data_IF_695266000632
#
_entry.id   IF_695266000632
#
_cell.length_a   1.000
_cell.length_b   1.000
_cell.length_c   1.000
_cell.angle_alpha   90.00
_cell.angle_beta   90.00
_cell.angle_gamma   90.00
#
_symmetry.space_group_name_H-M   'P 1'
#
loop_
_entity.id
_entity.type
_entity.pdbx_description
1 polymer ?
#
# COMPACT_ATOMS: atom_id res chain seq x y z
N UNK A 1 57.65 14.63 3.93
CA UNK A 1 58.30 14.88 5.42
C UNK A 1 57.11 14.43 6.21
N UNK A 2 57.12 13.62 6.44
CA UNK A 2 55.90 13.04 7.54
C UNK A 2 56.64 13.28 8.98
N UNK A 3 56.27 12.89 10.09
CA UNK A 3 55.20 11.80 10.06
C UNK A 3 54.52 12.29 11.78
N UNK A 4 53.68 11.41 12.02
CA UNK A 4 53.67 10.68 13.95
C UNK A 4 52.07 10.50 13.82
N UNK A 5 51.85 8.93 13.55
CA UNK A 5 51.09 7.75 14.33
C UNK A 5 51.56 7.93 15.64
N UNK A 6 50.90 7.89 16.90
CA UNK A 6 50.89 7.20 18.03
C UNK A 6 49.76 6.27 18.15
N UNK A 7 50.58 4.85 18.37
CA UNK A 7 49.72 3.97 19.14
C UNK A 7 49.65 3.94 20.29
N UNK A 8 48.86 3.37 20.99
CA UNK A 8 48.93 2.24 22.42
C UNK A 8 47.31 1.62 22.76
N UNK A 9 46.86 0.39 22.37
CA UNK A 9 47.48 -0.50 22.96
C UNK A 9 47.17 -0.64 24.91
N UNK A 10 46.46 -0.83 24.55
CA UNK A 10 46.06 -1.30 26.25
C UNK A 10 45.30 -2.37 26.34
N UNK A 11 45.31 -3.37 27.08
CA UNK A 11 45.06 -5.27 27.22
C UNK A 11 44.48 -5.05 29.07
N UNK A 12 44.52 -5.99 29.48
CA UNK A 12 43.48 -6.78 30.89
C UNK A 12 42.31 -6.01 31.46
N UNK A 13 41.22 -6.77 31.28
CA UNK A 13 41.41 -8.29 32.26
C UNK A 13 40.34 -9.20 32.17
N UNK A 14 41.24 -10.48 31.47
CA UNK A 14 40.33 -11.99 32.31
C UNK A 14 39.96 -12.31 33.39
N UNK A 15 38.92 -12.19 33.86
CA UNK A 15 38.81 -12.88 35.29
C UNK A 15 37.73 -14.22 34.76
N UNK A 16 38.85 -15.62 35.11
CA UNK A 16 38.22 -16.81 35.21
C UNK A 16 37.58 -16.93 36.31
N UNK A 17 36.83 -17.89 36.86
CA UNK A 17 36.16 -18.22 37.66
C UNK A 17 35.82 -19.43 37.92
N UNK A 18 36.08 -20.92 38.92
CA UNK A 18 35.43 -22.32 38.03
C UNK A 18 34.71 -22.81 39.28
N UNK A 19 34.03 -23.36 38.83
CA UNK A 19 32.85 -24.67 39.61
C UNK A 19 32.15 -24.25 40.49
N UNK A 20 31.24 -25.03 40.12
CA UNK A 20 30.51 -26.33 41.15
C UNK A 20 29.19 -26.35 40.60
N UNK A 21 29.07 -27.90 40.47
CA UNK A 21 28.44 -29.12 40.94
C UNK A 21 27.37 -29.20 40.20
N UNK A 22 26.82 -30.21 39.23
CA UNK A 22 25.67 -31.18 38.94
C UNK A 22 24.94 -31.49 40.12
N UNK A 23 23.51 -31.78 40.32
CA UNK A 23 22.53 -32.87 41.22
C UNK A 23 21.45 -32.06 40.61
N UNK A 24 20.72 -33.40 39.66
CA UNK A 24 19.78 -34.02 40.36
C UNK A 24 18.66 -34.26 39.15
N UNK A 25 18.16 -35.91 38.34
CA UNK A 25 16.99 -35.31 37.58
C UNK A 25 15.84 -35.95 38.39
N UNK A 26 14.61 -35.78 38.15
CA UNK A 26 13.29 -36.37 37.68
C UNK A 26 12.46 -35.64 36.95
N UNK A 27 11.64 -36.44 36.54
CA UNK A 27 10.84 -36.62 35.22
C UNK A 27 9.79 -36.26 35.48
N UNK A 28 8.58 -35.46 34.20
CA UNK A 28 7.40 -35.62 33.76
C UNK A 28 5.98 -34.89 34.92
N UNK A 29 4.91 -34.52 33.78
CA UNK A 29 4.67 -35.28 32.46
C UNK A 29 3.63 -33.53 31.60
N UNK A 30 3.23 -33.84 31.02
CA UNK A 30 2.30 -33.17 30.21
C UNK A 30 1.05 -32.66 30.63
N UNK A 31 1.20 -31.75 30.44
CA UNK A 31 -0.04 -30.21 30.37
C UNK A 31 -0.43 -29.51 29.04
N UNK A 32 -1.77 -29.94 28.69
CA UNK A 32 -2.60 -29.42 27.62
C UNK A 32 -2.67 -28.13 28.22
N UNK A 33 -2.01 -27.34 27.18
CA UNK A 33 -2.49 -25.95 27.23
C UNK A 33 -3.62 -25.34 26.22
N UNK A 34 -4.37 -24.94 26.15
CA UNK A 34 -5.77 -25.11 25.34
C UNK A 34 -5.11 -24.15 23.86
N UNK A 35 -5.37 -24.52 22.65
CA UNK A 35 -5.66 -24.48 21.60
C UNK A 35 -5.21 -22.59 21.39
N UNK A 36 -4.13 -22.28 20.88
CA UNK A 36 -4.44 -20.79 20.00
C UNK A 36 -5.56 -21.09 19.19
N UNK A 37 -6.60 -20.75 19.44
CA UNK A 37 -7.52 -19.82 18.62
C UNK A 37 -6.69 -19.10 17.32
N UNK A 38 -6.59 -20.07 16.21
CA UNK A 38 -5.95 -19.61 15.09
C UNK A 38 -7.20 -18.85 14.88
N UNK A 39 -7.18 -17.60 14.69
CA UNK A 39 -8.44 -17.29 13.73
C UNK A 39 -7.95 -17.18 12.53
N UNK A 40 -8.64 -17.18 11.78
CA UNK A 40 -8.60 -17.49 10.13
C UNK A 40 -7.67 -16.28 10.07
N UNK A 41 -6.08 -16.64 9.18
CA UNK A 41 -5.37 -15.42 8.89
C UNK A 41 -6.34 -15.74 7.90
N UNK A 42 -6.64 -14.66 7.52
CA UNK A 42 -7.29 -14.06 5.64
C UNK A 42 -6.12 -13.73 5.52
N UNK A 43 -5.02 -13.99 4.61
CA UNK A 43 -3.84 -13.90 4.22
C UNK A 43 -4.34 -12.35 3.45
N UNK A 44 -4.56 -11.65 4.02
CA UNK A 44 -4.38 -10.25 2.94
C UNK A 44 -2.82 -9.72 2.44
N UNK A 45 -3.10 -9.61 1.18
CA UNK A 45 -2.11 -9.85 0.10
C UNK A 45 -1.37 -8.79 0.51
N UNK A 46 0.11 -8.79 1.13
CA UNK A 46 0.71 -7.63 1.33
C UNK A 46 1.17 -6.88 0.55
N UNK A 47 1.00 -5.22 1.41
CA UNK A 47 1.06 -4.09 0.54
C UNK A 47 2.26 -3.72 -0.41
N UNK A 48 3.29 -4.50 0.16
CA UNK A 48 4.68 -4.98 -0.80
C UNK A 48 4.45 -5.42 -1.98
N UNK A 49 3.32 -5.50 -2.58
CA UNK A 49 3.34 -5.93 -3.81
C UNK A 49 2.77 -5.20 -4.75
N UNK A 50 2.61 -3.92 -4.28
CA UNK A 50 2.72 -2.58 -5.00
C UNK A 50 3.68 -2.06 -5.49
N UNK A 51 4.58 -2.39 -3.92
CA UNK A 51 6.15 -1.48 -4.28
C UNK A 51 6.96 -2.06 -5.39
N UNK A 52 6.80 -3.46 -5.37
CA UNK A 52 7.16 -4.41 -6.14
C UNK A 52 7.04 -4.04 -7.90
N UNK A 53 5.68 -3.86 -7.55
CA UNK A 53 5.24 -3.81 -9.20
C UNK A 53 5.66 -2.44 -9.74
N UNK A 54 5.61 -1.51 -9.09
CA UNK A 54 5.36 -0.20 -9.44
C UNK A 54 6.92 -0.36 -9.26
N UNK A 55 8.22 -0.81 -8.69
CA UNK A 55 9.60 -0.07 -8.76
C UNK A 55 10.21 -0.17 -9.91
N UNK A 56 9.84 -1.32 -11.11
CA UNK A 56 10.86 -1.21 -12.35
C UNK A 56 9.83 -0.08 -13.79
N UNK A 57 8.91 0.18 -13.29
CA UNK A 57 8.47 1.21 -14.09
C UNK A 57 7.67 2.65 -13.66
N UNK A 58 8.03 2.72 -12.79
CA UNK A 58 7.51 4.25 -12.07
C UNK A 58 8.11 5.26 -12.78
N UNK A 59 9.43 5.29 -13.25
CA UNK A 59 9.71 6.17 -14.18
C UNK A 59 8.75 6.66 -15.44
N UNK A 60 8.30 5.31 -16.32
CA UNK A 60 7.94 5.24 -17.09
C UNK A 60 6.15 5.93 -16.81
N UNK A 61 5.85 5.72 -15.74
CA UNK A 61 4.07 5.85 -15.45
C UNK A 61 4.67 7.06 -15.41
N UNK A 62 5.00 7.72 -14.86
CA UNK A 62 5.71 9.49 -14.57
C UNK A 62 5.66 10.27 -15.99
N UNK A 63 6.49 9.72 -16.88
CA UNK A 63 6.08 10.13 -18.14
C UNK A 63 5.06 10.04 -19.26
N UNK A 64 4.34 8.56 -18.98
CA UNK A 64 3.10 8.89 -19.82
C UNK A 64 1.90 9.86 -19.46
N UNK A 65 1.92 9.67 -17.60
CA UNK A 65 0.88 10.52 -16.79
C UNK A 65 1.24 11.93 -17.59
N UNK A 66 2.40 12.19 -17.34
CA UNK A 66 2.92 14.06 -17.89
C UNK A 66 2.53 14.31 -19.50
N UNK A 67 2.65 13.33 -19.77
CA UNK A 67 2.31 13.38 -21.52
C UNK A 67 1.21 13.31 -21.85
N UNK A 68 -0.11 12.90 -20.78
CA UNK A 68 -1.21 12.65 -20.82
C UNK A 68 -1.58 11.74 -21.55
N UNK A 69 -0.73 10.90 -21.96
CA UNK A 69 -1.36 9.33 -22.80
C UNK A 69 -0.99 8.14 -22.15
N UNK A 70 -1.41 7.25 -21.22
CA UNK A 70 -1.26 6.52 -20.96
C UNK A 70 -1.25 4.72 -21.79
N UNK A 71 0.07 4.61 -21.59
CA UNK A 71 0.75 3.32 -23.09
C UNK A 71 1.07 1.76 -22.82
N UNK A 72 1.15 1.85 -21.49
CA UNK A 72 1.47 0.25 -20.59
C UNK A 72 0.48 -0.12 -19.67
N UNK A 73 1.04 -1.33 -19.25
CA UNK A 73 0.14 -1.88 -18.32
C UNK A 73 0.39 -1.31 -17.09
N UNK A 74 0.00 -0.10 -16.10
CA UNK A 74 0.23 -0.09 -15.00
C UNK A 74 -0.91 0.01 -14.22
N UNK A 75 -1.90 0.05 -14.84
CA UNK A 75 -3.20 0.68 -14.14
C UNK A 75 -3.40 0.40 -12.38
N UNK A 76 -3.60 -1.51 -12.51
CA UNK A 76 -4.18 -1.83 -11.64
C UNK A 76 -3.16 -1.40 -10.15
N UNK A 77 -1.84 -1.52 -10.49
CA UNK A 77 -1.31 -1.35 -9.02
C UNK A 77 -0.42 0.18 -8.84
N UNK A 78 -0.70 1.20 -9.87
CA UNK A 78 -0.67 2.38 -10.12
C UNK A 78 -1.70 3.45 -8.89
N UNK A 79 -2.92 2.93 -9.88
CA UNK A 79 -4.30 3.63 -9.51
C UNK A 79 -5.04 2.06 -8.78
N UNK A 80 -5.16 1.38 -7.92
CA UNK A 80 -5.72 0.55 -7.96
C UNK A 80 -7.26 0.30 -7.28
N UNK A 81 -8.17 -0.21 -7.69
CA UNK A 81 -9.52 -0.28 -6.74
C UNK A 81 -10.30 -1.76 -6.20
N UNK A 82 -11.07 -1.62 -5.61
CA UNK A 82 -11.42 -2.54 -4.89
C UNK A 82 -11.47 -4.20 -5.87
N UNK A 83 -11.26 -5.10 -4.92
CA UNK A 83 -11.40 -6.12 -5.52
C UNK A 83 -11.75 -6.89 -5.52
N UNK A 84 -13.39 -6.23 -5.32
CA UNK A 84 -14.45 -7.00 -6.01
C UNK A 84 -14.89 -6.95 -7.33
N UNK A 85 -14.61 -5.70 -7.68
CA UNK A 85 -15.07 -5.10 -8.76
C UNK A 85 -13.81 -5.57 -9.89
N UNK A 86 -12.70 -6.07 -9.54
CA UNK A 86 -11.88 -7.06 -10.25
C UNK A 86 -12.40 -8.50 -11.28
N UNK A 87 -12.62 -8.23 -12.43
CA UNK A 87 -12.73 -9.80 -13.35
C UNK A 87 -11.85 -10.71 -13.78
N UNK A 88 -10.50 -10.16 -13.60
CA UNK A 88 -8.99 -10.68 -14.45
C UNK A 88 -8.07 -11.32 -13.18
N UNK A 89 -7.26 -12.33 -13.33
CA UNK A 89 -6.36 -12.60 -12.09
C UNK A 89 -5.58 -11.42 -11.73
N UNK A 90 -4.84 -10.60 -12.70
CA UNK A 90 -4.40 -9.37 -12.39
C UNK A 90 -5.17 -8.44 -11.47
N UNK A 91 -6.62 -7.98 -12.10
CA UNK A 91 -7.15 -6.61 -11.45
C UNK A 91 -7.75 -7.55 -10.01
N UNK A 92 -7.57 -8.73 -9.61
CA UNK A 92 -7.60 -9.60 -8.31
C UNK A 92 -6.88 -9.72 -7.51
N UNK A 93 -5.68 -9.58 -8.15
CA UNK A 93 -4.05 -9.91 -7.78
C UNK A 93 -4.02 -8.21 -6.99
N UNK A 94 -3.98 -7.27 -7.96
CA UNK A 94 -3.74 -6.13 -7.08
C UNK A 94 -5.14 -5.25 -6.39
N UNK A 95 -6.45 -5.70 -6.91
CA UNK A 95 -7.27 -5.20 -6.12
C UNK A 95 -7.32 -5.05 -4.47
N UNK A 96 -7.26 -4.29 -3.92
CA UNK A 96 -7.30 -3.84 -2.48
C UNK A 96 -9.10 -4.30 -1.56
N UNK A 97 -8.60 -5.08 -0.72
CA UNK A 97 -9.84 -6.34 -0.28
C UNK A 97 -10.80 -5.26 0.12
N UNK A 98 -10.37 -4.10 1.34
CA UNK A 98 -11.26 -2.95 1.35
C UNK A 98 -10.85 -1.66 1.83
N UNK A 99 -12.04 -1.27 2.47
CA UNK A 99 -10.81 0.17 2.89
C UNK A 99 -10.05 0.74 4.13
N UNK A 100 -9.93 -0.46 4.60
CA UNK A 100 -8.96 -0.52 5.74
C UNK A 100 -7.33 -0.79 5.12
N UNK A 101 -7.56 -1.77 3.94
CA UNK A 101 -6.35 -2.02 2.92
C UNK A 101 -6.00 -0.73 2.41
N UNK A 102 -7.00 0.22 2.01
CA UNK A 102 -7.36 1.18 1.28
C UNK A 102 -6.48 2.38 1.99
N UNK A 103 -6.72 2.47 3.68
CA UNK A 103 -6.05 3.29 4.52
C UNK A 103 -4.76 2.99 4.93
N UNK A 104 -4.52 1.49 4.63
CA UNK A 104 -3.03 0.94 5.08
C UNK A 104 -2.30 1.39 3.95
N UNK A 105 -2.68 1.53 2.42
CA UNK A 105 -2.29 2.04 1.66
C UNK A 105 -1.42 3.37 1.26
N UNK A 106 -2.54 4.14 1.83
CA UNK A 106 -2.29 5.93 2.02
C UNK A 106 -1.59 5.97 3.05
N UNK A 107 -1.32 5.25 4.35
CA UNK A 107 0.07 5.69 5.56
C UNK A 107 1.17 4.96 5.20
N UNK A 108 1.15 4.18 4.06
CA UNK A 108 2.64 3.69 3.33
C UNK A 108 3.63 4.64 3.17
N UNK A 109 4.95 4.53 3.58
CA UNK A 109 5.53 5.64 3.26
C UNK A 109 6.14 5.69 1.63
N UNK A 110 5.95 5.24 1.01
CA UNK A 110 5.86 4.93 -0.25
C UNK A 110 4.83 5.10 -0.94
N UNK A 111 3.50 4.12 -0.95
CA UNK A 111 2.49 4.17 -2.05
C UNK A 111 1.77 5.17 -1.58
N UNK A 112 1.64 5.88 -0.27
CA UNK A 112 0.82 7.03 -0.30
C UNK A 112 0.96 8.50 -1.42
N UNK A 113 2.39 8.30 -0.86
CA UNK A 113 3.29 9.85 -1.86
C UNK A 113 2.61 9.49 -3.17
N UNK A 114 3.14 8.15 -3.71
CA UNK A 114 3.44 7.94 -5.05
C UNK A 114 1.97 8.05 -5.78
N UNK A 115 0.61 7.77 -4.94
CA UNK A 115 -0.69 8.09 -5.78
C UNK A 115 -0.34 9.30 -5.67
N UNK A 116 -0.29 10.21 -4.39
CA UNK A 116 -0.89 11.70 -4.24
C UNK A 116 0.32 12.30 -5.73
N UNK A 117 1.35 11.99 -5.90
CA UNK A 117 2.22 12.56 -7.10
C UNK A 117 1.54 12.01 -8.27
N UNK A 118 0.63 11.08 -8.51
CA UNK A 118 0.82 10.49 -10.18
C UNK A 118 -0.96 11.13 -9.98
N UNK A 119 -1.52 11.54 -8.69
CA UNK A 119 -3.36 12.23 -9.39
C UNK A 119 -2.37 13.65 -9.87
N UNK A 120 -1.29 14.24 -9.02
CA UNK A 120 -1.02 15.58 -9.31
C UNK A 120 -0.69 15.55 -10.52
N UNK A 121 0.25 14.63 -11.62
CA UNK A 121 0.91 14.72 -12.28
C UNK A 121 -0.73 14.72 -13.24
N UNK A 122 -1.79 14.07 -13.10
CA UNK A 122 -2.79 13.80 -13.98
C UNK A 122 -3.73 15.03 -14.10
N UNK A 123 -3.80 15.76 -13.12
CA UNK A 123 -4.37 17.63 -12.52
C UNK A 123 -3.53 18.12 -13.68
N UNK A 124 -1.90 18.02 -13.89
CA UNK A 124 -1.27 18.71 -15.21
C UNK A 124 -2.16 18.86 -15.87
N UNK A 125 -2.47 17.59 -16.48
CA UNK A 125 -2.64 17.88 -17.87
C UNK A 125 -3.94 18.49 -18.56
N UNK A 126 -3.73 19.54 -19.48
CA UNK A 126 -4.83 20.07 -19.94
C UNK A 126 -5.50 19.81 -21.28
N UNK A 127 -6.29 20.18 -20.85
CA UNK A 127 -7.43 20.38 -22.44
C UNK A 127 -8.15 18.61 -23.37
N UNK A 128 -7.72 17.63 -22.39
CA UNK A 128 -7.91 16.29 -22.21
C UNK A 128 -8.97 15.37 -20.89
N UNK A 129 -9.93 14.77 -21.37
CA UNK A 129 -10.80 14.21 -20.69
C UNK A 129 -10.23 12.86 -19.83
N UNK A 130 -10.28 12.16 -19.08
CA UNK A 130 -9.93 10.86 -18.67
C UNK A 130 -9.76 9.70 -19.72
N UNK A 131 -10.67 9.85 -20.44
CA UNK A 131 -11.13 8.45 -21.16
C UNK A 131 -9.99 8.70 -22.36
N UNK A 132 -9.48 10.16 -23.09
CA UNK A 132 -8.49 10.37 -24.12
C UNK A 132 -6.75 10.06 -23.18
N UNK A 133 -6.91 10.60 -21.79
CA UNK A 133 -5.78 9.91 -21.33
C UNK A 133 -5.45 8.65 -21.06
N UNK A 134 -6.01 7.86 -20.21
CA UNK A 134 -6.38 6.50 -19.88
C UNK A 134 -6.87 5.15 -20.90
N UNK A 135 -7.75 5.65 -22.06
CA UNK A 135 -8.47 4.91 -22.62
C UNK A 135 -9.35 3.98 -21.52
N UNK A 136 -10.44 3.93 -22.58
CA UNK A 136 -11.47 2.72 -22.12
C UNK A 136 -10.67 1.05 -21.81
N UNK A 137 -10.98 0.26 -20.77
CA UNK A 137 -11.41 0.85 -19.35
C UNK A 137 -11.08 0.87 -18.07
N UNK A 138 -9.88 1.79 -18.07
CA UNK A 138 -8.74 2.72 -17.04
C UNK A 138 -9.52 3.61 -17.20
N UNK A 139 -10.02 4.40 -18.35
CA UNK A 139 -10.89 5.59 -17.33
C UNK A 139 -11.99 5.41 -16.45
N UNK A 140 -12.50 3.87 -16.35
CA UNK A 140 -13.55 3.90 -15.62
C UNK A 140 -12.81 3.48 -13.88
N UNK A 141 -11.71 2.74 -13.97
CA UNK A 141 -11.04 2.22 -13.24
C UNK A 141 -10.31 3.51 -12.23
N UNK A 142 -9.88 4.73 -12.83
CA UNK A 142 -9.77 5.63 -12.37
C UNK A 142 -10.60 6.32 -11.49
N UNK A 143 -11.48 6.11 -11.87
CA UNK A 143 -13.18 7.17 -11.22
C UNK A 143 -13.01 6.15 -9.65
N UNK A 144 -13.06 4.18 -10.04
CA UNK A 144 -13.12 3.60 -8.95
C UNK A 144 -12.24 3.71 -8.23
N UNK A 145 -11.33 4.19 -8.27
CA UNK A 145 -9.42 4.53 -7.25
C UNK A 145 -10.20 5.32 -6.82
N UNK A 146 -10.33 6.99 -7.34
CA UNK A 146 -10.29 8.12 -6.63
C UNK A 146 -11.52 8.09 -5.55
N UNK A 147 -12.92 7.40 -5.88
CA UNK A 147 -13.88 6.91 -4.66
C UNK A 147 -13.60 6.49 -3.99
N UNK A 148 -12.43 5.40 -4.01
CA UNK A 148 -11.96 4.86 -2.77
C UNK A 148 -11.37 5.36 -2.17
N UNK A 149 -10.28 6.11 -2.38
CA UNK A 149 -8.94 7.19 -1.71
C UNK A 149 -9.68 7.94 -1.18
N UNK A 150 -10.55 8.84 -1.84
CA UNK A 150 -11.51 9.86 -1.31
C UNK A 150 -12.07 9.67 0.02
N UNK A 151 -12.42 8.11 0.42
CA UNK A 151 -13.33 7.90 1.37
C UNK A 151 -12.31 7.48 2.28
N UNK A 152 -11.05 6.86 2.00
CA UNK A 152 -9.90 6.48 2.94
C UNK A 152 -9.35 7.34 2.98
N UNK A 153 -8.96 8.50 3.02
CA UNK A 153 -8.53 9.62 3.33
C UNK A 153 -9.14 10.34 4.28
N UNK A 154 -10.87 10.45 4.41
CA UNK A 154 -11.39 10.76 5.22
C UNK A 154 -11.46 10.15 6.17
N UNK A 155 -10.78 8.95 6.45
CA UNK A 155 -10.39 8.24 7.74
C UNK A 155 -9.14 8.45 8.09
N UNK A 156 -8.01 9.06 7.02
CA UNK A 156 -6.52 9.51 7.92
C UNK A 156 -6.68 10.68 7.08
N UNK A 157 -7.12 11.70 7.64
CA UNK A 157 -6.80 13.29 7.10
C UNK A 157 -5.22 13.63 7.27
N UNK A 158 -4.12 13.43 8.08
CA UNK A 158 -3.00 13.27 7.68
C UNK A 158 -2.10 12.25 6.64
N UNK A 159 -2.60 11.91 5.79
CA UNK A 159 -2.12 11.32 4.66
C UNK A 159 -2.00 11.65 3.43
N UNK A 160 -0.88 11.72 2.88
CA UNK A 160 -0.73 12.32 1.85
C UNK A 160 -1.72 12.55 0.78
N UNK A 161 -2.01 14.07 0.36
CA UNK A 161 -2.72 14.44 -1.18
C UNK A 161 -4.11 14.18 -0.60
N UNK A 162 -4.75 13.95 0.97
CA UNK A 162 -5.78 13.71 1.23
C UNK A 162 -7.40 14.56 0.31
N UNK A 163 -6.68 15.55 -0.18
CA UNK A 163 -7.65 16.22 -0.98
C UNK A 163 -7.39 16.13 -2.73
N UNK A 164 -6.54 15.42 -2.98
CA UNK A 164 -6.15 15.07 -4.57
C UNK A 164 -7.68 14.10 -5.18
N UNK A 165 -7.35 13.15 -4.46
CA UNK A 165 -8.93 12.23 -5.00
C UNK A 165 -10.04 12.98 -5.27
N UNK A 166 -10.39 14.25 -4.64
CA UNK A 166 -11.71 14.70 -4.74
C UNK A 166 -11.71 15.47 -5.97
N UNK A 167 -10.11 16.27 -6.25
CA UNK A 167 -9.95 16.93 -7.28
C UNK A 167 -10.00 16.42 -8.62
N UNK A 168 -9.24 15.32 -8.41
CA UNK A 168 -9.71 14.42 -9.71
C UNK A 168 -10.97 13.87 -10.35
N UNK A 169 -11.50 13.75 -9.14
CA UNK A 169 -13.00 13.34 -9.65
C UNK A 169 -13.57 14.82 -9.71
N UNK A 170 -13.92 16.04 -9.18
CA UNK A 170 -14.52 17.27 -9.79
C UNK A 170 -13.65 17.48 -10.91
N UNK A 171 -12.91 17.34 -11.63
CA UNK A 171 -12.22 17.35 -12.62
C UNK A 171 -12.72 16.91 -13.97
N UNK A 172 -12.70 15.70 -14.05
CA UNK A 172 -12.50 14.44 -14.64
C UNK A 172 -13.67 13.73 -15.00
N UNK A 173 -14.43 13.52 -14.01
CA UNK A 173 -15.94 12.98 -13.88
C UNK A 173 -16.98 13.90 -13.29
N UNK A 174 -16.44 15.50 -13.55
CA UNK A 174 -17.58 16.53 -12.77
C UNK A 174 -18.09 16.20 -11.62
N UNK A 175 -17.75 15.33 -10.70
CA UNK A 175 -17.85 15.30 -9.24
C UNK A 175 -18.56 13.92 -9.13
N UNK A 176 -18.90 13.36 -10.01
CA UNK A 176 -19.57 11.61 -10.00
C UNK A 176 -18.36 10.59 -9.09
N UNK A 177 -19.00 10.19 -8.49
CA UNK A 177 -18.01 9.27 -7.61
C UNK A 177 -18.64 8.02 -8.45
N UNK A 178 -17.52 6.72 -8.41
CA UNK A 178 -18.17 5.84 -8.96
C UNK A 178 -19.49 4.51 -8.29
N UNK A 179 -20.61 4.61 -8.67
CA UNK A 179 -21.00 3.62 -7.70
C UNK A 179 -21.09 2.79 -7.03
N UNK A 180 -20.42 1.79 -8.24
CA UNK A 180 -20.23 -0.05 -7.20
C UNK A 180 -19.30 0.31 -6.44
N UNK A 181 -18.06 1.43 -6.42
CA UNK A 181 -17.13 1.42 -5.43
C UNK A 181 -18.26 1.99 -4.00
N UNK A 182 -18.83 2.97 -4.25
CA UNK A 182 -19.49 3.61 -2.92
C UNK A 182 -20.56 2.62 -2.21
N UNK A 183 -21.39 1.44 -3.25
CA UNK A 183 -22.10 0.54 -2.68
C UNK A 183 -21.30 -0.25 -1.78
N UNK A 184 -19.99 -0.86 -2.19
CA UNK A 184 -19.03 -1.94 -1.72
C UNK A 184 -18.68 -1.34 -0.21
N UNK A 185 -18.75 -0.15 -0.40
CA UNK A 185 -17.97 0.97 0.64
C UNK A 185 -19.10 1.13 2.11
N UNK A 186 -20.35 1.10 1.45
CA UNK A 186 -21.66 1.28 2.49
C UNK A 186 -21.62 0.01 3.48
N UNK A 187 -21.79 0.48 5.18
CA UNK A 187 -21.94 -0.38 5.74
C UNK A 187 -23.11 -0.94 5.22
N UNK A 188 -22.79 -2.39 5.92
CA UNK A 188 -24.07 -3.83 5.33
C UNK A 188 -25.34 -3.39 6.14
N UNK A 189 -26.30 -3.04 5.31
CA UNK A 189 -27.50 -3.04 5.85
C UNK A 189 -28.30 -3.35 7.41
N UNK A 190 -28.44 -2.83 8.34
CA UNK A 190 -28.89 -3.44 9.79
C UNK A 190 -29.37 -4.57 9.61
N UNK A 191 -29.51 -5.76 9.49
CA UNK A 191 -30.43 -7.29 9.31
C UNK A 191 -31.74 -6.93 10.36
N UNK A 192 -32.68 -7.30 9.78
CA UNK A 192 -33.73 -6.69 10.42
C UNK A 192 -34.56 -8.29 11.36
#
# INVERSE_FOLDING_TARGET
>A
MGPRDHAAAAEHDRVRIPGARRLGAVAAPFENGPALHRSPTVNTPSLQRFVDAQAPVYDTVRAELAAGDKRSHWMWFVFPQLRALGRSATARHYGLADLAEAAAYLRHPVLGPRLAECCGIVLGVQGRSAHEIFGSPDDLKLCSSMTLFETAASREPQAPGSTVFSDVLDRFYAGRRDPLTRDLLAPEPPTR
#
